data_IF_318128113585
#
_entry.id   IF_318128113585
#
_cell.length_a   1.000
_cell.length_b   1.000
_cell.length_c   1.000
_cell.angle_alpha   90.00
_cell.angle_beta   90.00
_cell.angle_gamma   90.00
#
_symmetry.space_group_name_H-M   'P 1'
#
loop_
_entity.id
_entity.type
_entity.pdbx_description
1 polymer ?
#
# COMPACT_ATOMS: atom_id res chain seq x y z
N UNK A 1 -7.06 0.21 -26.44
CA UNK A 1 -5.87 0.94 -26.13
C UNK A 1 -4.78 -0.16 -26.47
N UNK A 2 -3.81 -0.02 -26.98
CA UNK A 2 -2.68 -1.11 -26.80
C UNK A 2 -1.47 0.03 -26.64
N UNK A 3 -0.90 -0.34 -25.44
CA UNK A 3 0.19 0.24 -24.22
C UNK A 3 1.74 -0.75 -24.90
N UNK A 4 2.84 -0.34 -24.53
CA UNK A 4 3.61 -0.89 -24.56
C UNK A 4 4.07 -1.83 -23.09
N UNK A 5 4.49 -3.29 -23.50
CA UNK A 5 4.03 -4.42 -22.11
C UNK A 5 5.92 -3.89 -21.50
N UNK A 6 5.74 -3.38 -20.44
CA UNK A 6 6.87 -2.28 -19.90
C UNK A 6 7.34 -3.93 -18.92
N UNK A 7 8.74 -3.77 -18.46
CA UNK A 7 9.59 -4.17 -18.12
C UNK A 7 9.34 -4.34 -15.95
N UNK A 8 8.42 -4.93 -15.42
CA UNK A 8 8.12 -4.05 -14.43
C UNK A 8 9.06 -4.48 -13.11
N UNK A 9 9.70 -3.85 -12.29
CA UNK A 9 10.27 -3.81 -11.02
C UNK A 9 9.49 -3.98 -10.14
N UNK A 10 8.50 -2.85 -10.09
CA UNK A 10 7.86 -3.05 -8.66
C UNK A 10 6.72 -1.96 -8.65
N UNK A 11 5.29 -2.10 -8.12
CA UNK A 11 4.11 -1.70 -8.03
C UNK A 11 4.05 -0.84 -6.98
N UNK A 12 3.75 0.81 -6.44
CA UNK A 12 3.37 1.66 -5.76
C UNK A 12 2.80 2.49 -6.18
N UNK A 13 1.99 3.37 -5.25
CA UNK A 13 1.18 4.25 -5.76
C UNK A 13 1.26 4.88 -4.24
N UNK A 14 1.38 6.86 -5.22
CA UNK A 14 1.66 7.94 -3.69
C UNK A 14 -0.07 7.78 -3.55
N UNK A 15 0.16 8.23 -2.51
CA UNK A 15 -1.51 8.73 -1.58
C UNK A 15 -1.28 10.18 -1.51
N UNK A 16 -2.50 10.62 -1.93
CA UNK A 16 -3.19 11.99 -1.64
C UNK A 16 -4.24 12.26 -0.83
N UNK A 17 -4.53 13.21 -0.59
CA UNK A 17 -5.68 14.10 0.04
C UNK A 17 -6.32 14.98 -0.62
N UNK A 18 -6.99 15.16 -1.21
CA UNK A 18 -7.99 16.35 -1.41
C UNK A 18 -8.57 17.15 -0.42
N UNK A 19 -8.10 17.96 -0.40
CA UNK A 19 -8.59 19.15 0.86
C UNK A 19 -9.68 20.06 0.47
N UNK A 20 -10.93 20.81 1.61
CA UNK A 20 -12.03 21.55 1.17
C UNK A 20 -11.52 22.82 0.81
N UNK A 21 -10.02 23.14 0.75
CA UNK A 21 -9.74 24.30 0.40
C UNK A 21 -9.63 23.88 -1.21
N UNK A 22 -9.73 23.13 -1.75
CA UNK A 22 -8.88 22.62 -3.05
C UNK A 22 -7.44 22.43 -3.35
N UNK A 23 -6.47 22.56 -2.18
CA UNK A 23 -5.40 21.59 -1.84
C UNK A 23 -5.46 20.39 -2.23
N UNK A 24 -4.38 20.04 -3.19
CA UNK A 24 -3.88 18.64 -2.59
C UNK A 24 -2.76 18.17 -2.19
N UNK A 25 -2.90 17.61 -0.95
CA UNK A 25 -1.63 17.44 -0.32
C UNK A 25 -1.24 15.74 -0.07
N UNK A 26 0.28 15.28 -0.52
CA UNK A 26 0.78 14.17 -0.61
C UNK A 26 0.91 13.56 1.04
N UNK A 27 -0.14 12.46 1.00
CA UNK A 27 0.47 11.84 2.39
C UNK A 27 1.29 10.78 2.37
N UNK A 28 2.10 10.13 1.51
CA UNK A 28 3.21 9.35 1.38
C UNK A 28 2.33 8.12 0.44
N UNK A 29 3.45 7.18 0.50
CA UNK A 29 3.71 6.11 -0.38
C UNK A 29 3.09 4.77 0.05
N UNK A 30 2.69 3.81 -0.70
CA UNK A 30 2.07 2.78 -0.39
C UNK A 30 2.46 1.31 -1.27
N UNK A 31 2.81 0.36 -1.05
CA UNK A 31 3.48 -0.77 -1.91
C UNK A 31 2.46 -1.81 -1.89
N UNK A 32 1.84 -2.37 -3.06
CA UNK A 32 0.88 -3.46 -3.23
C UNK A 32 1.24 -3.94 -4.42
N UNK A 33 1.09 -5.63 -3.65
CA UNK A 33 1.25 -6.40 -4.91
C UNK A 33 -0.01 -7.33 -4.92
N UNK A 34 0.16 -7.50 -6.08
CA UNK A 34 -1.00 -7.96 -7.17
C UNK A 34 -0.61 -9.74 -7.96
N UNK A 35 -1.56 -10.22 -8.00
CA UNK A 35 -0.69 -11.64 -8.54
C UNK A 35 -1.06 -11.44 -10.38
N UNK A 36 -0.74 -12.46 -10.90
CA UNK A 36 -0.16 -12.29 -12.47
C UNK A 36 -1.56 -12.02 -13.41
N UNK A 37 -2.73 -11.88 -13.16
CA UNK A 37 -4.30 -11.65 -12.82
C UNK A 37 -4.40 -10.25 -12.25
N UNK A 38 -3.31 -9.35 -12.39
CA UNK A 38 -3.78 -7.89 -11.78
C UNK A 38 -4.74 -8.14 -10.68
N UNK A 39 -5.10 -9.38 -9.80
CA UNK A 39 -5.99 -9.25 -8.62
C UNK A 39 -5.45 -8.22 -7.41
N UNK A 40 -5.44 -8.04 -6.65
CA UNK A 40 -5.16 -7.18 -5.60
C UNK A 40 -4.57 -8.44 -4.24
N UNK A 41 -3.19 -8.52 -3.69
CA UNK A 41 -3.06 -9.86 -2.82
C UNK A 41 -2.74 -9.04 -1.14
N UNK A 42 -2.52 -7.54 -1.21
CA UNK A 42 -2.27 -7.02 -0.26
C UNK A 42 -0.93 -5.74 -0.33
N UNK A 43 -0.75 -5.29 0.82
CA UNK A 43 -0.24 -3.88 1.12
C UNK A 43 1.36 -4.34 1.91
N UNK A 44 2.17 -4.04 1.65
CA UNK A 44 3.40 -4.01 2.58
C UNK A 44 3.16 -2.49 3.86
N UNK A 45 3.09 -2.76 4.91
CA UNK A 45 3.19 -2.21 5.94
C UNK A 45 4.26 -1.44 6.90
N UNK A 46 4.83 -0.51 6.71
CA UNK A 46 6.25 -0.08 7.40
C UNK A 46 6.09 1.58 8.00
N UNK A 47 7.12 1.99 7.74
CA UNK A 47 7.31 3.39 8.11
C UNK A 47 7.36 4.11 6.50
N UNK A 48 6.83 5.39 6.72
CA UNK A 48 6.94 5.81 5.42
C UNK A 48 9.12 5.94 5.02
N UNK A 49 9.30 6.14 6.51
CA UNK A 49 11.07 6.04 5.78
C UNK A 49 11.90 4.51 5.62
N UNK A 50 11.42 3.68 6.12
CA UNK A 50 11.87 2.30 5.38
C UNK A 50 11.04 2.06 3.95
N UNK A 51 10.11 2.08 3.82
CA UNK A 51 9.29 2.40 2.37
C UNK A 51 9.68 3.52 1.35
N UNK A 52 10.67 4.23 1.62
CA UNK A 52 11.24 5.00 0.52
C UNK A 52 12.44 4.24 0.87
N UNK A 53 13.14 4.15 1.40
CA UNK A 53 14.28 3.51 1.50
C UNK A 53 14.22 1.92 0.14
N UNK A 54 13.18 1.59 0.71
CA UNK A 54 13.37 0.10 -0.10
C UNK A 54 12.71 0.55 -1.52
N UNK A 55 12.09 1.51 -2.13
CA UNK A 55 11.90 1.91 -3.44
C UNK A 55 12.97 2.70 -3.60
N UNK A 56 13.87 3.79 -3.41
CA UNK A 56 14.92 4.37 -3.67
C UNK A 56 15.93 3.48 -3.71
N UNK A 57 16.92 3.55 -2.48
CA UNK A 57 17.44 3.06 -2.09
C UNK A 57 19.41 3.54 -3.12
N UNK A 58 19.74 3.12 -3.75
CA UNK A 58 20.34 3.10 -4.82
C UNK A 58 19.67 2.69 -5.74
N UNK A 59 18.53 2.23 -6.49
CA UNK A 59 17.59 1.86 -7.56
C UNK A 59 17.56 3.29 -8.11
N UNK A 60 16.81 4.57 -7.90
CA UNK A 60 16.69 5.70 -8.00
C UNK A 60 16.52 7.40 -7.13
N UNK A 61 17.07 8.15 -7.59
CA UNK A 61 17.00 9.41 -7.49
C UNK A 61 15.71 9.71 -6.31
N UNK A 62 15.95 9.84 -4.96
CA UNK A 62 14.90 10.12 -4.68
C UNK A 62 14.63 11.98 -4.68
N UNK A 63 15.52 12.12 -5.13
CA UNK A 63 14.98 14.02 -5.59
C UNK A 63 13.89 14.12 -6.64
N UNK A 64 14.32 13.40 -7.64
CA UNK A 64 13.34 13.19 -8.77
C UNK A 64 11.76 13.22 -8.22
N UNK A 65 11.34 12.04 -7.48
CA UNK A 65 10.56 11.56 -6.63
C UNK A 65 9.99 12.71 -6.02
N UNK A 66 10.55 13.78 -5.13
CA UNK A 66 10.05 14.53 -4.50
C UNK A 66 9.42 15.91 -5.47
N UNK A 67 10.26 16.20 -6.53
CA UNK A 67 10.10 17.20 -7.46
C UNK A 67 9.02 16.39 -8.18
N UNK A 68 8.39 15.52 -8.57
CA UNK A 68 7.53 14.71 -9.38
C UNK A 68 5.83 15.02 -8.53
N UNK A 69 6.28 14.74 -7.27
CA UNK A 69 5.20 15.15 -6.36
C UNK A 69 4.86 16.26 -5.90
N UNK A 70 5.29 17.30 -5.93
CA UNK A 70 5.41 18.43 -5.65
C UNK A 70 4.61 18.89 -7.03
N UNK A 71 5.05 18.57 -8.20
CA UNK A 71 4.01 18.73 -9.41
C UNK A 71 2.69 18.18 -9.52
N UNK A 72 2.95 16.83 -9.07
CA UNK A 72 1.09 16.25 -8.66
C UNK A 72 0.60 16.99 -7.96
N UNK A 73 0.59 17.22 -6.85
CA UNK A 73 0.03 18.31 -5.81
C UNK A 73 -0.69 19.25 -6.34
N UNK A 74 0.32 19.99 -7.19
CA UNK A 74 0.01 20.93 -8.06
C UNK A 74 -1.06 20.90 -9.13
N UNK A 75 -0.68 20.13 -10.24
CA UNK A 75 -1.91 19.52 -10.99
C UNK A 75 -2.93 19.50 -10.80
N UNK A 76 -2.67 18.47 -9.28
CA UNK A 76 -4.02 17.37 -8.91
C UNK A 76 -5.28 18.75 -7.87
N UNK A 77 -4.26 19.75 -7.57
CA UNK A 77 -4.85 20.92 -6.98
C UNK A 77 -5.68 21.67 -8.11
N UNK A 78 -5.18 22.34 -9.08
CA UNK A 78 -5.51 22.74 -10.21
C UNK A 78 -7.15 21.84 -10.77
N UNK A 79 -6.59 20.59 -10.49
CA UNK A 79 -7.26 19.81 -11.70
C UNK A 79 -8.91 19.09 -10.68
N UNK A 80 -8.79 19.59 -9.59
CA UNK A 80 -9.81 18.86 -8.87
C UNK A 80 -10.30 19.95 -7.66
N UNK A 81 -9.80 21.13 -7.83
CA UNK A 81 -10.34 22.29 -6.93
C UNK A 81 -11.78 22.31 -7.21
N UNK A 82 -12.69 22.47 -6.19
CA UNK A 82 -14.07 22.39 -6.71
C UNK A 82 -15.28 20.91 -6.60
N UNK A 83 -14.24 19.89 -7.80
CA UNK A 83 -14.77 18.74 -8.08
C UNK A 83 -14.50 17.32 -7.01
N UNK A 84 -13.67 17.82 -6.53
CA UNK A 84 -13.28 16.53 -5.40
C UNK A 84 -12.94 16.90 -3.90
N UNK A 85 -13.23 16.21 -2.72
CA UNK A 85 -12.32 16.37 -1.88
C UNK A 85 -12.63 15.09 -1.26
N UNK A 86 -11.02 14.26 -0.42
CA UNK A 86 -11.14 12.94 0.16
C UNK A 86 -9.79 12.51 -0.83
N UNK A 87 -9.33 11.18 0.15
CA UNK A 87 -8.37 10.43 -0.11
C UNK A 87 -8.53 10.50 -1.76
N UNK A 88 -7.17 10.18 -2.15
CA UNK A 88 -7.05 9.79 -3.68
C UNK A 88 -5.40 8.97 -3.54
N UNK A 89 -5.79 8.02 -4.73
CA UNK A 89 -3.63 7.30 -4.74
C UNK A 89 -3.41 8.11 -6.34
N UNK A 90 -2.46 8.00 -7.05
CA UNK A 90 -1.24 7.59 -8.33
C UNK A 90 -1.18 6.22 -8.28
N UNK A 91 -1.41 5.35 -9.19
CA UNK A 91 -0.72 4.29 -9.11
C UNK A 91 0.71 4.36 -9.93
N UNK A 92 1.86 4.59 -9.47
CA UNK A 92 2.64 4.39 -10.41
C UNK A 92 4.12 3.19 -10.54
N UNK A 93 4.65 3.18 -10.93
CA UNK A 93 5.93 1.55 -11.55
C UNK A 93 7.34 1.93 -11.61
N UNK A 94 8.03 1.25 -11.00
CA UNK A 94 9.61 1.29 -11.61
C UNK A 94 9.49 0.13 -12.22
N UNK A 95 10.05 0.48 -13.37
CA UNK A 95 10.40 -0.51 -14.76
C UNK A 95 12.05 -0.26 -15.17
N UNK A 96 11.84 -1.43 -15.84
CA UNK A 96 13.30 -1.40 -16.74
C UNK A 96 13.31 -1.52 -18.05
N UNK A 97 14.26 -0.48 -18.41
CA UNK A 97 13.69 0.50 -20.04
C UNK A 97 15.68 0.30 -20.34
N UNK A 98 15.77 -0.29 -21.44
CA UNK A 98 17.44 0.02 -21.69
C UNK A 98 18.60 -0.37 -21.12
N UNK A 99 18.02 -1.43 -19.88
CA UNK A 99 19.10 -1.23 -18.97
C UNK A 99 19.06 -0.83 -17.75
N UNK A 100 18.62 0.78 -18.28
CA UNK A 100 17.68 1.87 -16.96
C UNK A 100 16.64 0.96 -16.16
N UNK A 101 16.65 1.64 -14.91
CA UNK A 101 15.58 2.06 -14.07
C UNK A 101 14.83 3.57 -14.22
N UNK A 102 13.04 3.55 -14.40
CA UNK A 102 12.85 4.30 -14.63
C UNK A 102 11.79 4.09 -14.27
N UNK A 103 10.78 5.69 -13.97
CA UNK A 103 9.94 5.51 -12.73
C UNK A 103 8.91 6.25 -13.97
N UNK A 104 7.57 5.26 -14.33
CA UNK A 104 6.55 5.47 -15.00
C UNK A 104 5.14 6.45 -13.84
N UNK A 105 5.06 7.43 -14.33
CA UNK A 105 5.06 8.59 -12.67
C UNK A 105 3.62 8.13 -12.31
N UNK A 106 2.28 8.08 -13.58
CA UNK A 106 0.99 7.59 -13.76
C UNK A 106 0.61 6.91 -14.56
N UNK A 107 0.28 5.39 -13.71
CA UNK A 107 -0.65 4.44 -14.12
C UNK A 107 -1.86 4.41 -14.41
N UNK A 108 -2.45 4.61 -13.53
CA UNK A 108 -3.53 4.98 -13.28
C UNK A 108 -4.05 6.16 -12.21
N UNK A 109 -5.25 7.05 -11.57
CA UNK A 109 -5.51 7.80 -10.74
C UNK A 109 -6.93 7.70 -10.19
N UNK A 110 -6.66 7.08 -8.77
CA UNK A 110 -8.08 6.20 -8.28
C UNK A 110 -8.72 7.76 -7.32
N UNK A 111 -9.74 8.35 -7.96
CA UNK A 111 -10.14 9.06 -7.12
C UNK A 111 -11.17 8.74 -5.85
N UNK A 112 -10.51 7.83 -4.75
CA UNK A 112 -11.36 7.06 -3.82
C UNK A 112 -10.38 7.02 -2.65
N UNK A 113 -10.93 6.76 -1.61
CA UNK A 113 -10.14 5.53 -0.60
C UNK A 113 -9.52 4.18 -1.69
N UNK A 114 -7.92 4.13 -1.33
CA UNK A 114 -7.22 3.05 -1.87
C UNK A 114 -7.30 1.82 -0.72
N UNK A 115 -6.84 1.15 -0.99
CA UNK A 115 -5.87 0.26 -0.05
C UNK A 115 -4.85 0.37 0.12
N UNK A 116 -3.96 1.43 -0.39
CA UNK A 116 -2.72 2.05 0.00
C UNK A 116 -2.66 3.01 0.87
N UNK A 117 -3.67 3.74 0.70
CA UNK A 117 -4.36 4.76 1.67
C UNK A 117 -4.73 4.27 3.02
N UNK A 118 -5.35 2.94 3.21
CA UNK A 118 -5.73 2.72 4.33
C UNK A 118 -4.73 1.95 4.98
N UNK A 119 -3.05 1.11 3.95
CA UNK A 119 -2.42 0.65 4.51
C UNK A 119 -1.18 1.79 5.32
N UNK A 120 -1.10 3.11 4.97
CA UNK A 120 -0.75 4.31 5.22
C UNK A 120 -1.00 4.60 6.87
N UNK A 121 -1.57 4.20 7.24
CA UNK A 121 -2.39 4.28 8.45
C UNK A 121 -2.24 3.17 9.55
N UNK A 122 -1.71 1.86 9.34
CA UNK A 122 -1.83 0.62 9.74
C UNK A 122 -0.37 0.88 10.48
N UNK A 123 0.67 1.10 10.38
CA UNK A 123 2.06 1.52 11.46
C UNK A 123 1.96 1.58 12.49
N UNK A 124 1.01 2.69 13.08
CA UNK A 124 0.58 2.94 14.11
C UNK A 124 0.57 1.65 14.98
N UNK A 125 -0.27 0.38 14.66
CA UNK A 125 -0.71 -1.07 15.33
C UNK A 125 0.45 -1.46 15.37
N UNK A 126 1.91 -0.82 14.59
CA UNK A 126 2.89 -2.18 14.79
C UNK A 126 3.93 -1.29 16.03
N UNK A 127 4.55 -2.21 16.46
CA UNK A 127 5.66 -2.56 17.35
C UNK A 127 6.91 -1.47 16.66
N UNK A 128 7.73 -0.89 17.07
CA UNK A 128 9.11 -0.32 16.74
C UNK A 128 9.47 -1.12 15.85
N UNK A 129 10.13 -0.88 14.70
CA UNK A 129 11.14 -1.80 13.66
C UNK A 129 10.09 -2.82 13.23
N UNK A 130 9.12 -3.03 13.20
CA UNK A 130 8.42 -4.18 12.84
C UNK A 130 7.81 -3.98 11.42
N UNK A 131 8.00 -4.79 10.71
CA UNK A 131 7.31 -4.73 9.38
C UNK A 131 6.12 -5.33 9.23
N UNK A 132 4.92 -5.37 8.60
CA UNK A 132 4.33 -6.43 8.06
C UNK A 132 3.38 -6.61 6.94
N UNK A 133 2.46 -7.23 6.32
CA UNK A 133 1.60 -7.47 5.22
C UNK A 133 0.00 -7.21 6.02
N UNK A 134 -0.38 -6.12 5.33
CA UNK A 134 -1.76 -6.09 5.06
C UNK A 134 -2.79 -6.93 4.06
N UNK A 135 -3.27 -8.25 4.44
CA UNK A 135 -3.96 -8.89 3.55
C UNK A 135 -5.06 -9.14 3.62
N UNK A 136 -5.76 -9.28 2.87
CA UNK A 136 -7.26 -9.60 2.86
C UNK A 136 -7.33 -10.96 1.88
N UNK A 137 -8.55 -11.57 2.39
CA UNK A 137 -8.75 -12.86 1.86
C UNK A 137 -10.85 -12.99 1.35
N UNK A 138 -11.09 -13.56 0.47
CA UNK A 138 -12.52 -13.89 0.26
C UNK A 138 -12.52 -15.68 0.50
N UNK A 139 -13.16 -16.41 0.87
CA UNK A 139 -13.19 -17.76 0.69
C UNK A 139 -14.97 -17.73 0.36
N UNK A 140 -15.21 -18.91 -0.26
CA UNK A 140 -16.71 -19.26 -0.79
C UNK A 140 -17.22 -19.54 0.28
N UNK A 141 -16.59 -19.76 1.53
CA UNK A 141 -18.04 -20.72 2.65
C UNK A 141 -17.19 -19.79 3.35
N UNK A 142 -18.08 -19.29 4.62
CA UNK A 142 -17.98 -19.12 6.16
C UNK A 142 -16.84 -20.31 6.87
N UNK A 143 -17.22 -21.32 6.72
CA UNK A 143 -16.30 -22.26 7.51
C UNK A 143 -14.77 -22.59 6.96
N UNK A 144 -14.60 -22.15 5.54
CA UNK A 144 -13.26 -21.89 4.82
C UNK A 144 -12.38 -20.77 5.26
N UNK A 145 -13.27 -19.93 5.56
CA UNK A 145 -12.71 -18.48 6.17
C UNK A 145 -12.31 -18.32 7.72
N UNK A 146 -13.39 -19.01 8.29
CA UNK A 146 -12.86 -19.81 9.58
C UNK A 146 -11.69 -20.54 9.86
N UNK A 147 -11.63 -21.91 9.11
CA UNK A 147 -10.25 -22.36 9.45
C UNK A 147 -9.10 -21.79 8.98
N UNK A 148 -9.51 -21.11 7.77
CA UNK A 148 -8.27 -20.23 7.62
C UNK A 148 -7.57 -18.89 8.38
N UNK A 149 -8.53 -18.41 9.26
CA UNK A 149 -8.10 -17.20 10.14
C UNK A 149 -7.90 -18.04 11.19
N UNK A 150 -8.41 -18.88 11.72
CA UNK A 150 -7.31 -19.88 12.62
C UNK A 150 -6.34 -20.65 12.33
N UNK A 151 -5.72 -20.87 11.94
CA UNK A 151 -4.58 -20.79 11.05
C UNK A 151 -3.23 -19.80 11.05
N UNK A 152 -3.97 -18.52 11.07
CA UNK A 152 -2.99 -17.69 11.43
C UNK A 152 -2.58 -17.70 12.92
N UNK A 153 -1.15 -17.15 12.46
CA UNK A 153 0.02 -17.00 13.69
C UNK A 153 -0.56 -15.80 15.17
N UNK A 154 -1.22 -16.80 16.16
CA UNK A 154 -1.38 -15.76 17.39
C UNK A 154 -0.65 -14.51 17.39
N UNK A 155 -1.29 -13.12 17.59
CA UNK A 155 -0.78 -12.02 17.69
C UNK A 155 0.30 -11.85 19.20
N UNK A 156 1.46 -11.53 19.22
CA UNK A 156 1.93 -11.17 20.12
C UNK A 156 1.74 -9.62 20.12
N UNK A 157 1.98 -9.29 21.50
CA UNK A 157 2.19 -7.40 21.87
C UNK A 157 2.67 -7.11 22.68
N UNK A 158 3.29 -5.54 22.23
CA UNK A 158 4.23 -5.05 23.41
C UNK A 158 3.56 -4.36 24.18
N UNK A 159 4.29 -3.76 25.63
CA UNK A 159 3.62 -3.10 26.47
C UNK A 159 2.25 -1.97 26.28
N UNK A 160 3.11 -1.38 25.33
CA UNK A 160 1.98 -0.46 24.45
C UNK A 160 0.61 -0.81 23.58
N UNK A 161 0.61 -2.36 23.97
CA UNK A 161 -0.61 -2.72 22.58
C UNK A 161 -0.46 -2.73 21.55
N UNK A 162 0.97 -2.94 20.93
CA UNK A 162 1.20 -2.59 19.57
C UNK A 162 1.80 -4.15 18.76
N UNK A 163 1.25 -4.73 17.59
CA UNK A 163 1.87 -5.83 17.27
C UNK A 163 2.81 -6.69 17.10
N UNK A 164 3.95 -7.17 17.72
CA UNK A 164 4.94 -7.55 17.57
C UNK A 164 5.27 -8.89 16.55
N UNK A 165 4.63 -9.88 16.70
CA UNK A 165 4.64 -10.98 15.86
C UNK A 165 3.23 -11.41 15.42
N UNK A 166 3.03 -12.43 14.56
CA UNK A 166 2.00 -13.11 14.74
C UNK A 166 0.82 -12.28 13.76
N UNK A 167 -0.30 -12.68 13.73
CA UNK A 167 -1.36 -11.93 12.81
C UNK A 167 -2.42 -11.42 13.43
N UNK A 168 -3.21 -10.09 13.07
CA UNK A 168 -3.99 -9.50 14.27
C UNK A 168 -4.99 -9.25 12.69
N UNK A 169 -6.35 -9.99 13.15
CA UNK A 169 -7.31 -9.43 12.79
C UNK A 169 -7.32 -8.53 12.46
N UNK A 170 -8.29 -7.78 11.39
CA UNK A 170 -8.75 -6.10 11.67
C UNK A 170 -10.03 -6.18 11.65
N UNK A 171 -10.76 -7.45 11.03
CA UNK A 171 -12.42 -7.69 10.60
C UNK A 171 -12.58 -9.06 11.39
N UNK A 172 -13.51 -8.88 11.91
CA UNK A 172 -14.09 -10.35 12.97
C UNK A 172 -14.85 -11.22 12.02
N UNK A 173 -14.14 -12.49 11.93
CA UNK A 173 -14.68 -13.65 11.49
C UNK A 173 -16.25 -14.01 12.45
N UNK A 174 -17.04 -13.60 11.92
CA UNK A 174 -18.27 -14.11 12.66
C UNK A 174 -19.56 -14.40 11.92
N UNK A 175 -20.29 -15.76 12.27
CA UNK A 175 -21.45 -16.02 11.57
C UNK A 175 -21.17 -16.11 10.28
N UNK A 176 -21.25 -16.18 9.03
CA UNK A 176 -21.68 -15.53 7.19
C UNK A 176 -20.57 -15.02 6.80
N UNK A 177 -19.27 -14.85 7.15
CA UNK A 177 -18.59 -13.85 7.09
C UNK A 177 -17.71 -14.63 6.32
N UNK A 178 -17.36 -14.27 4.77
CA UNK A 178 -17.06 -14.89 3.73
C UNK A 178 -15.30 -14.09 3.30
N UNK A 179 -15.11 -12.82 3.77
CA UNK A 179 -13.87 -11.62 3.52
C UNK A 179 -13.72 -11.42 4.80
N UNK A 180 -11.94 -11.43 5.09
CA UNK A 180 -11.47 -10.65 6.08
C UNK A 180 -10.04 -10.21 5.44
N UNK A 181 -10.05 -9.47 6.57
CA UNK A 181 -8.52 -8.71 6.93
C UNK A 181 -7.79 -8.79 7.73
N UNK A 182 -6.76 -8.75 7.65
CA UNK A 182 -5.76 -8.66 9.31
C UNK A 182 -4.22 -7.94 8.45
N UNK A 183 -3.53 -7.68 9.35
CA UNK A 183 -2.06 -7.30 9.50
C UNK A 183 -1.22 -9.12 9.50
N UNK A 184 -0.36 -9.70 9.17
CA UNK A 184 0.33 -10.36 9.44
C UNK A 184 2.07 -9.71 9.59
N UNK A 185 2.63 -10.05 10.60
CA UNK A 185 4.01 -9.64 10.38
C UNK A 185 5.34 -10.63 9.71
N UNK A 186 5.84 -10.11 9.05
CA UNK A 186 7.00 -10.23 8.34
C UNK A 186 8.18 -10.54 9.04
N UNK A 187 8.37 -12.05 9.61
CA UNK A 187 9.58 -12.65 9.88
C UNK A 187 10.90 -11.91 9.14
N UNK A 188 11.75 -11.10 9.66
CA UNK A 188 13.20 -10.69 9.55
C UNK A 188 13.57 -11.04 7.67
N UNK A 189 13.77 -12.66 8.11
CA UNK A 189 14.62 -13.12 6.71
C UNK A 189 13.44 -13.39 5.61
N UNK A 190 12.10 -12.67 5.50
CA UNK A 190 11.33 -12.67 4.30
C UNK A 190 11.15 -11.29 3.89
N UNK A 191 12.11 -10.44 4.29
CA UNK A 191 12.62 -9.35 3.73
C UNK A 191 13.30 -8.87 2.70
N UNK A 192 14.27 -9.83 2.05
CA UNK A 192 15.35 -9.97 1.06
C UNK A 192 14.45 -10.26 -0.33
#
# INVERSE_FOLDING_TARGET
>A
MVEPLLNKLEDFAAEFRALPDGRVCFEGISFFQTTLRCTYIGNKVATQMLLRHDLFGERYPEAYFDELIAQLERILSETLANRYVGPLGVDMMLCREDGEIRLHPCVEINLRMTMGWLALHLPRLLASDVTAVFQMRYEHTADAMRKYMNHLPSPLFDEEGRLMKGALPLVPCLGDTRYSAWLAVTPAEDLG
#
